data_IF_883410375910
#
_entry.id   IF_883410375910
#
_cell.length_a   1.000
_cell.length_b   1.000
_cell.length_c   1.000
_cell.angle_alpha   90.00
_cell.angle_beta   90.00
_cell.angle_gamma   90.00
#
_symmetry.space_group_name_H-M   'P 1'
#
loop_
_entity.id
_entity.type
_entity.pdbx_description
1 polymer ?
#
# COMPACT_ATOMS: atom_id res chain seq x y z
N UNK A 1 0.57 8.40 21.15
CA UNK A 1 1.52 7.75 20.71
C UNK A 1 0.39 7.89 19.19
N UNK A 2 0.97 8.31 18.19
CA UNK A 2 0.18 8.39 17.10
C UNK A 2 1.41 7.02 16.33
N UNK A 3 0.46 6.18 16.07
CA UNK A 3 0.84 5.27 15.32
C UNK A 3 0.62 5.68 13.65
N UNK A 4 1.46 5.04 12.86
CA UNK A 4 1.87 5.62 11.96
C UNK A 4 1.33 4.66 10.69
N UNK A 5 1.56 3.14 10.70
CA UNK A 5 1.16 2.04 10.73
C UNK A 5 1.34 0.96 10.96
N UNK A 6 1.02 -0.47 11.06
CA UNK A 6 1.10 -1.69 11.12
C UNK A 6 1.89 -2.86 10.74
N UNK A 7 2.75 -3.22 11.15
CA UNK A 7 3.48 -4.50 10.11
C UNK A 7 3.15 -6.32 10.97
N UNK A 8 2.69 -7.42 10.17
CA UNK A 8 2.07 -8.25 10.67
C UNK A 8 3.55 -9.38 10.94
N UNK A 9 3.69 -9.87 12.16
CA UNK A 9 4.74 -10.85 12.30
C UNK A 9 6.15 -10.23 12.49
N UNK A 10 6.43 -9.19 12.51
CA UNK A 10 7.58 -8.33 12.36
C UNK A 10 8.20 -6.89 12.92
N UNK A 11 8.71 -6.66 14.38
CA UNK A 11 8.65 -4.98 14.48
C UNK A 11 9.76 -4.58 13.43
N UNK A 12 10.32 -5.24 12.32
CA UNK A 12 10.96 -4.32 11.53
C UNK A 12 10.28 -3.79 10.52
N UNK A 13 10.60 -2.82 9.69
CA UNK A 13 9.86 -1.52 8.80
C UNK A 13 10.03 -2.75 7.91
N UNK A 14 9.31 -3.34 7.84
CA UNK A 14 9.15 -4.65 6.29
C UNK A 14 7.85 -4.03 5.91
N UNK A 15 7.83 -4.34 4.43
CA UNK A 15 6.42 -3.36 3.94
C UNK A 15 5.61 -4.72 3.26
N UNK A 16 6.59 -5.52 2.81
CA UNK A 16 5.79 -6.82 2.27
C UNK A 16 5.00 -7.57 3.48
N UNK A 17 5.35 -6.72 4.97
CA UNK A 17 4.40 -7.57 5.98
C UNK A 17 3.34 -6.15 6.74
N UNK A 18 3.26 -5.71 5.62
CA UNK A 18 1.68 -4.18 6.17
C UNK A 18 0.97 -5.02 6.08
N UNK A 19 0.25 -4.28 7.12
CA UNK A 19 -1.32 -4.71 7.53
C UNK A 19 -2.27 -4.69 5.96
N UNK A 20 -2.82 -5.35 5.45
CA UNK A 20 -3.77 -5.10 4.83
C UNK A 20 -4.81 -5.05 5.47
N UNK A 21 -5.86 -5.58 4.75
CA UNK A 21 -7.65 -5.95 4.90
C UNK A 21 -8.00 -7.39 5.43
N UNK A 22 -6.70 -8.25 5.48
CA UNK A 22 -6.39 -9.74 6.05
C UNK A 22 -5.94 -9.77 7.25
N UNK A 23 -6.31 -10.72 8.25
CA UNK A 23 -5.49 -10.31 9.41
C UNK A 23 -6.23 -12.48 9.89
N UNK A 24 -4.74 -13.06 9.92
CA UNK A 24 -4.44 -13.94 10.68
C UNK A 24 -4.96 -14.25 11.99
N UNK A 25 -5.54 -15.07 12.16
CA UNK A 25 -6.09 -15.21 14.26
C UNK A 25 -5.29 -15.03 15.01
N UNK A 26 -3.85 -15.85 14.31
CA UNK A 26 -2.71 -15.96 15.62
C UNK A 26 -1.34 -15.02 15.03
N UNK A 27 -1.88 -13.79 13.94
CA UNK A 27 -0.88 -13.15 13.54
C UNK A 27 -0.62 -12.21 15.10
N UNK A 28 0.82 -11.74 15.25
CA UNK A 28 0.73 -10.80 15.75
C UNK A 28 1.42 -8.96 15.41
N UNK A 29 0.18 -8.62 16.00
CA UNK A 29 0.47 -6.38 14.86
C UNK A 29 1.55 -5.84 15.68
N UNK A 30 2.80 -5.43 15.03
CA UNK A 30 3.45 -4.64 15.24
C UNK A 30 3.07 -2.88 14.92
N UNK A 31 2.91 -2.35 16.14
CA UNK A 31 2.53 -0.79 15.22
C UNK A 31 3.84 -0.15 15.68
N UNK A 32 4.03 0.66 14.36
CA UNK A 32 4.84 1.84 14.05
C UNK A 32 4.67 2.98 14.65
N UNK A 33 5.41 3.69 14.85
CA UNK A 33 4.83 4.77 15.74
C UNK A 33 5.66 6.14 15.32
N UNK A 34 5.46 7.26 15.38
CA UNK A 34 6.08 8.50 15.22
C UNK A 34 7.63 8.90 15.70
N UNK A 35 8.95 8.50 15.02
CA UNK A 35 9.71 8.80 15.47
C UNK A 35 10.43 10.04 14.87
N UNK A 36 12.12 10.10 14.64
CA UNK A 36 12.41 11.11 13.90
C UNK A 36 11.84 11.92 12.86
N UNK A 37 11.54 13.29 13.13
CA UNK A 37 11.27 14.21 11.84
C UNK A 37 12.82 14.55 10.98
N UNK A 38 12.45 15.07 9.51
CA UNK A 38 13.29 15.11 8.48
C UNK A 38 12.95 15.96 7.92
N UNK A 39 13.59 17.18 7.31
CA UNK A 39 13.24 18.15 6.13
C UNK A 39 14.32 17.64 5.17
N UNK A 40 14.22 17.55 3.89
CA UNK A 40 14.91 17.04 2.87
C UNK A 40 15.01 17.73 2.05
N UNK A 41 15.74 18.70 1.15
CA UNK A 41 15.69 18.96 -0.18
C UNK A 41 16.01 18.49 -1.78
N UNK A 42 15.25 18.11 -2.32
CA UNK A 42 15.06 16.97 -3.65
C UNK A 42 15.22 17.94 -4.54
N UNK A 43 16.21 18.10 -5.89
CA UNK A 43 15.96 18.52 -7.41
C UNK A 43 15.35 17.58 -7.95
N UNK A 44 14.42 17.77 -8.65
CA UNK A 44 13.70 17.20 -9.70
C UNK A 44 14.38 16.80 -10.68
N UNK A 45 15.39 16.29 -11.31
CA UNK A 45 16.09 16.19 -12.01
C UNK A 45 15.07 15.04 -13.44
N UNK A 46 13.94 14.66 -13.40
CA UNK A 46 13.73 13.54 -13.74
C UNK A 46 12.63 13.57 -13.37
N UNK A 47 11.64 12.99 -14.31
CA UNK A 47 9.75 13.06 -14.17
C UNK A 47 9.07 12.10 -13.51
N UNK A 48 9.91 11.51 -13.31
CA UNK A 48 9.44 10.41 -11.66
C UNK A 48 10.84 10.55 -10.71
N UNK A 49 10.09 10.48 -9.69
CA UNK A 49 11.00 10.26 -8.33
C UNK A 49 11.33 8.68 -8.41
N UNK A 50 10.97 8.00 -8.62
CA UNK A 50 10.88 6.57 -8.46
C UNK A 50 10.36 6.26 -6.76
N UNK A 51 9.20 6.80 -6.43
CA UNK A 51 8.47 6.10 -5.25
C UNK A 51 7.21 5.73 -5.36
N UNK A 52 6.82 4.96 -4.85
CA UNK A 52 5.49 4.46 -4.40
C UNK A 52 5.24 4.53 -2.91
N UNK A 53 3.74 4.98 -2.98
CA UNK A 53 3.42 5.70 -1.84
C UNK A 53 2.05 4.58 -1.43
N UNK A 54 1.98 4.53 -0.51
CA UNK A 54 0.52 3.90 0.37
C UNK A 54 0.41 4.40 1.61
N UNK A 55 -0.73 4.41 1.69
CA UNK A 55 -1.52 5.05 3.30
C UNK A 55 -2.43 3.85 4.19
N UNK A 56 -2.49 4.19 5.41
CA UNK A 56 -2.75 3.76 6.62
C UNK A 56 -4.47 3.58 6.26
N UNK A 57 -5.18 4.55 5.37
CA UNK A 57 -6.32 4.87 5.54
C UNK A 57 -7.35 5.62 6.66
N UNK A 58 -6.19 5.78 7.67
CA UNK A 58 -6.67 6.80 8.65
C UNK A 58 -5.70 8.36 8.35
N UNK A 59 -5.06 8.61 6.86
CA UNK A 59 -4.73 10.28 6.96
C UNK A 59 -2.81 10.22 7.24
N UNK A 60 -2.40 9.23 7.53
CA UNK A 60 -0.93 9.20 7.22
C UNK A 60 -0.72 8.46 5.62
N UNK A 61 0.32 8.88 5.20
CA UNK A 61 0.77 8.19 3.94
C UNK A 61 1.81 7.89 4.18
N UNK A 62 2.98 7.54 3.69
CA UNK A 62 4.30 6.95 3.64
C UNK A 62 4.80 6.19 2.50
N UNK A 63 6.18 5.95 2.17
CA UNK A 63 6.44 5.55 1.14
C UNK A 63 7.00 3.67 1.47
N UNK A 64 6.29 2.88 0.48
CA UNK A 64 6.40 1.74 0.58
C UNK A 64 7.30 1.15 -0.08
N UNK A 65 7.74 1.52 -1.12
CA UNK A 65 8.59 1.23 -2.06
C UNK A 65 9.66 2.41 -2.45
N UNK A 66 10.96 2.40 -2.64
CA UNK A 66 11.67 3.29 -3.32
C UNK A 66 12.57 2.82 -4.91
N UNK A 67 12.65 3.00 -5.71
CA UNK A 67 13.21 2.42 -7.03
C UNK A 67 14.95 2.38 -7.01
N UNK A 68 15.36 0.94 -7.16
CA UNK A 68 16.77 1.27 -7.00
C UNK A 68 17.03 2.04 -8.58
N UNK A 69 18.48 2.79 -8.15
CA UNK A 69 18.70 3.30 -9.01
C UNK A 69 17.81 5.04 -9.77
N UNK A 70 17.04 5.07 -8.94
CA UNK A 70 15.58 6.13 -8.93
C UNK A 70 16.51 7.52 -8.37
N UNK A 71 16.39 9.08 -8.80
CA UNK A 71 15.98 10.04 -8.17
C UNK A 71 16.26 10.05 -6.24
N UNK A 72 15.07 9.58 -5.89
CA UNK A 72 15.18 9.10 -4.47
C UNK A 72 15.95 8.39 -4.15
N UNK A 73 16.75 7.17 -4.73
CA UNK A 73 17.06 6.29 -4.24
C UNK A 73 18.61 6.93 -3.93
N UNK A 74 19.27 7.54 -4.64
CA UNK A 74 20.25 8.74 -4.32
C UNK A 74 20.27 9.07 -3.01
N UNK A 75 19.03 9.57 -2.71
CA UNK A 75 19.14 10.59 -1.00
C UNK A 75 18.59 9.66 -0.09
N UNK A 76 20.18 9.26 0.39
CA UNK A 76 19.68 8.54 1.60
C UNK A 76 19.12 8.73 2.88
N UNK A 77 18.74 10.07 2.53
CA UNK A 77 18.29 10.71 4.16
C UNK A 77 16.71 10.12 4.24
N UNK A 78 15.66 9.79 2.93
CA UNK A 78 14.57 9.84 2.44
C UNK A 78 14.66 7.68 2.70
N UNK A 79 14.05 7.01 3.55
CA UNK A 79 13.68 5.62 3.50
C UNK A 79 12.62 5.05 3.52
N UNK A 80 12.42 3.76 3.55
CA UNK A 80 11.54 3.20 3.09
C UNK A 80 10.83 3.13 4.34
N UNK A 81 9.21 3.65 4.67
CA UNK A 81 8.27 3.47 5.88
C UNK A 81 8.52 5.12 6.34
N UNK A 82 9.09 6.51 5.88
CA UNK A 82 9.14 7.48 6.32
C UNK A 82 7.41 7.98 6.01
N UNK A 83 7.06 8.59 6.26
CA UNK A 83 5.71 9.09 6.40
C UNK A 83 5.76 10.63 5.73
N UNK A 84 5.00 11.02 4.98
CA UNK A 84 5.02 12.40 4.22
C UNK A 84 4.31 13.19 5.14
N UNK A 85 4.71 14.21 5.93
CA UNK A 85 3.90 15.30 6.64
C UNK A 85 3.78 16.32 5.48
N UNK A 86 4.90 16.73 4.76
CA UNK A 86 4.42 18.48 4.23
C UNK A 86 5.34 17.83 2.48
N UNK A 87 4.35 18.60 1.83
CA UNK A 87 5.03 18.66 0.32
C UNK A 87 5.15 20.48 0.11
N UNK A 88 6.44 21.16 0.09
CA UNK A 88 7.06 22.50 0.15
C UNK A 88 6.03 23.21 0.69
N UNK A 89 5.67 22.57 1.93
CA UNK A 89 5.59 23.53 3.37
C UNK A 89 4.21 23.37 3.12
N UNK A 90 3.18 22.44 2.36
CA UNK A 90 2.20 22.04 2.43
C UNK A 90 1.51 20.74 3.04
N UNK A 91 0.84 21.04 4.29
CA UNK A 91 0.54 20.04 5.10
C UNK A 91 -0.28 18.81 4.23
N UNK A 92 -0.28 17.63 3.85
CA UNK A 92 -0.74 16.15 3.19
C UNK A 92 -1.43 15.57 4.31
N UNK A 93 -1.05 15.73 5.57
CA UNK A 93 -2.11 14.84 6.50
C UNK A 93 -3.36 14.93 6.01
N UNK A 94 -3.68 13.58 5.91
CA UNK A 94 -5.35 13.28 6.00
C UNK A 94 -5.94 12.80 4.40
N UNK A 95 -4.80 13.06 3.69
CA UNK A 95 -4.91 13.21 1.95
C UNK A 95 -4.22 12.04 1.88
N UNK A 96 -5.19 11.21 0.61
CA UNK A 96 -4.62 10.20 0.13
C UNK A 96 -3.81 9.71 -0.42
N UNK A 97 -3.12 8.35 -0.64
CA UNK A 97 -1.81 8.11 -1.11
C UNK A 97 -1.82 8.60 -2.47
N UNK A 98 -3.03 8.49 -3.00
CA UNK A 98 -3.16 9.03 -4.71
C UNK A 98 -3.06 10.47 -4.91
N UNK A 99 -3.86 11.20 -4.18
CA UNK A 99 -3.69 12.25 -4.90
C UNK A 99 -2.04 12.92 -3.76
N UNK A 100 -1.50 12.39 -3.20
CA UNK A 100 -0.14 12.45 -2.88
C UNK A 100 0.80 12.35 -3.93
N UNK A 101 1.11 11.11 -4.68
CA UNK A 101 1.67 10.45 -5.62
C UNK A 101 1.08 11.90 -7.04
N UNK A 102 0.05 12.09 -7.10
CA UNK A 102 -0.55 12.77 -7.98
C UNK A 102 0.48 14.11 -7.62
N UNK A 103 0.62 15.21 -6.82
CA UNK A 103 1.37 16.10 -6.66
C UNK A 103 2.50 16.01 -6.79
N UNK A 104 3.30 14.77 -6.37
CA UNK A 104 4.79 14.36 -6.60
C UNK A 104 5.07 14.45 -7.90
N UNK A 105 4.07 14.05 -8.81
CA UNK A 105 4.23 13.62 -10.69
C UNK A 105 4.26 15.31 -10.93
N UNK A 106 3.36 16.10 -10.30
CA UNK A 106 3.13 17.89 -10.75
C UNK A 106 4.15 18.44 -10.36
N UNK A 107 4.85 18.32 -9.59
CA UNK A 107 6.10 19.07 -8.92
C UNK A 107 6.52 19.19 -10.69
N UNK A 108 7.53 20.33 -10.70
CA UNK A 108 8.11 20.89 -11.90
C UNK A 108 9.53 20.48 -11.65
N UNK A 109 9.69 19.55 -12.99
CA UNK A 109 10.91 19.36 -13.44
C UNK A 109 12.10 20.31 -13.26
N UNK A 110 13.56 20.03 -12.67
CA UNK A 110 14.39 21.43 -13.26
C UNK A 110 13.83 22.37 -11.82
N UNK A 111 13.13 21.93 -10.63
CA UNK A 111 12.98 22.70 -9.35
C UNK A 111 13.39 22.17 -8.58
N UNK A 112 13.64 22.28 -7.48
CA UNK A 112 14.06 21.79 -6.21
C UNK A 112 12.55 21.78 -5.41
N UNK A 113 12.24 20.83 -4.82
CA UNK A 113 11.21 20.83 -3.93
C UNK A 113 11.20 20.19 -2.63
N UNK A 114 10.83 20.26 -1.32
CA UNK A 114 11.41 19.65 0.27
C UNK A 114 9.81 18.74 0.61
N UNK A 115 10.40 18.00 0.65
CA UNK A 115 9.73 17.30 1.78
C UNK A 115 10.31 16.81 3.28
N UNK A 116 8.95 16.90 3.96
CA UNK A 116 8.80 16.75 5.47
C UNK A 116 8.51 15.02 6.04
N UNK A 117 9.35 14.55 6.29
CA UNK A 117 9.46 13.42 6.69
C UNK A 117 9.36 12.75 8.29
N UNK A 118 8.86 11.63 8.42
CA UNK A 118 8.91 11.31 9.91
C UNK A 118 8.86 10.00 9.99
N UNK A 119 10.30 9.82 10.24
CA UNK A 119 10.66 7.90 10.22
C UNK A 119 10.08 7.17 10.95
N UNK A 120 9.30 6.08 11.02
CA UNK A 120 8.88 5.44 12.41
C UNK A 120 9.99 5.25 13.25
N UNK A 121 9.77 5.45 14.47
CA UNK A 121 10.56 4.61 15.71
C UNK A 121 11.03 3.19 15.79
N UNK A 122 12.65 3.14 14.73
CA UNK A 122 12.86 2.05 14.80
C UNK A 122 13.42 1.56 16.36
N UNK A 123 12.76 -0.15 16.16
CA UNK A 123 12.81 -1.03 17.38
C UNK A 123 14.79 -0.89 17.29
N UNK A 124 14.89 -0.63 18.69
CA UNK A 124 16.52 -0.84 18.68
C UNK A 124 16.78 -3.03 18.58
N UNK A 125 17.73 -3.07 18.11
CA UNK A 125 18.05 -4.38 18.15
C UNK A 125 18.06 -4.80 19.72
N UNK A 126 16.90 -5.35 20.33
CA UNK A 126 16.87 -6.44 21.12
C UNK A 126 17.08 -7.62 21.05
N UNK A 127 18.69 -8.12 21.36
CA UNK A 127 18.66 -9.65 20.51
C UNK A 127 17.80 -10.62 21.16
N UNK A 128 17.79 -11.66 20.73
CA UNK A 128 16.40 -12.74 20.91
C UNK A 128 16.23 -13.09 22.98
N UNK A 129 15.55 -12.46 23.14
CA UNK A 129 14.43 -12.57 24.03
C UNK A 129 14.52 -13.96 24.10
N UNK A 130 14.45 -14.55 25.14
CA UNK A 130 14.62 -16.37 25.23
C UNK A 130 13.07 -16.65 24.91
N UNK A 131 12.78 -17.77 24.30
CA UNK A 131 11.90 -18.58 24.22
C UNK A 131 10.45 -17.94 24.62
N UNK A 132 9.63 -17.76 23.56
CA UNK A 132 8.35 -17.78 23.98
C UNK A 132 8.44 -19.76 24.27
N UNK A 133 7.41 -19.58 25.59
CA UNK A 133 7.35 -21.02 25.85
C UNK A 133 6.77 -21.81 24.59
N UNK A 134 6.39 -22.84 24.61
CA UNK A 134 5.68 -23.83 23.69
C UNK A 134 4.44 -24.24 24.81
N UNK A 135 3.77 -22.96 24.42
CA UNK A 135 2.27 -23.79 24.34
C UNK A 135 2.19 -25.15 23.01
N UNK A 136 1.89 -26.34 23.42
CA UNK A 136 1.23 -27.54 22.41
C UNK A 136 -0.35 -27.31 22.49
N UNK A 137 -0.62 -26.34 21.54
CA UNK A 137 -2.09 -26.52 21.04
C UNK A 137 -1.98 -27.73 19.93
N UNK A 138 -2.01 -28.51 20.09
CA UNK A 138 -3.26 -29.55 19.38
C UNK A 138 -3.61 -29.05 17.97
N UNK A 139 -2.56 -29.55 17.07
CA UNK A 139 -3.26 -29.85 15.39
C UNK A 139 -4.59 -30.22 15.42
N UNK A 140 -5.59 -29.23 16.21
CA UNK A 140 -7.17 -29.26 15.47
C UNK A 140 -7.91 -28.81 13.85
N UNK A 141 -8.18 -29.49 13.56
CA UNK A 141 -8.08 -29.38 11.86
C UNK A 141 -8.56 -28.02 11.31
N UNK A 142 -8.13 -27.61 10.01
CA UNK A 142 -8.95 -27.30 9.02
C UNK A 142 -10.70 -26.32 9.33
N UNK A 143 -10.08 -24.93 9.71
CA UNK A 143 -11.23 -24.12 9.08
C UNK A 143 -9.95 -23.09 8.82
N UNK A 144 -9.11 -22.68 8.07
CA UNK A 144 -8.02 -21.43 7.81
C UNK A 144 -9.17 -19.85 8.23
N UNK A 145 -9.61 -19.30 8.74
CA UNK A 145 -10.52 -18.38 9.11
C UNK A 145 -9.49 -17.43 9.47
N UNK A 146 -9.76 -15.98 8.37
CA UNK A 146 -9.09 -14.56 8.44
C UNK A 146 -10.10 -13.55 9.11
N UNK A 147 -9.76 -12.79 9.66
CA UNK A 147 -10.36 -11.46 10.05
C UNK A 147 -10.21 -10.80 9.15
N UNK A 148 -11.21 -10.73 8.59
CA UNK A 148 -11.64 -9.42 7.13
C UNK A 148 -11.68 -7.90 8.04
N UNK A 149 -10.73 -7.20 8.04
CA UNK A 149 -11.03 -5.32 8.46
C UNK A 149 -11.74 -4.68 6.87
N UNK A 150 -12.69 -4.28 7.12
CA UNK A 150 -13.23 -3.46 6.21
C UNK A 150 -13.24 -2.18 6.26
N UNK A 151 -13.11 -0.95 5.70
CA UNK A 151 -13.07 0.30 5.56
C UNK A 151 -14.39 1.04 6.04
N UNK A 152 -15.47 0.36 5.70
CA UNK A 152 -16.83 0.33 5.97
C UNK A 152 -17.76 -1.07 6.49
N UNK A 153 -18.09 -0.55 7.88
CA UNK A 153 -18.65 -1.84 8.52
C UNK A 153 -17.73 -2.67 9.44
N UNK A 154 -18.31 -3.92 10.35
CA UNK A 154 -17.43 -4.44 11.21
C UNK A 154 -16.87 -5.43 10.72
N UNK A 155 -15.85 -6.02 11.06
CA UNK A 155 -14.77 -6.97 11.12
C UNK A 155 -15.79 -8.06 11.08
N UNK A 156 -15.71 -9.06 9.99
CA UNK A 156 -15.86 -10.40 9.78
C UNK A 156 -15.30 -11.30 9.95
N UNK A 157 -15.17 -12.57 10.83
CA UNK A 157 -14.28 -13.94 10.17
C UNK A 157 -14.97 -14.39 9.18
N UNK A 158 -13.49 -14.51 7.47
CA UNK A 158 -14.21 -15.28 6.27
C UNK A 158 -12.96 -15.94 5.96
N UNK A 159 -13.55 -16.88 4.85
CA UNK A 159 -12.68 -17.88 4.71
C UNK A 159 -11.01 -17.07 3.61
N UNK A 160 -10.06 -17.65 3.83
CA UNK A 160 -9.08 -17.02 3.41
C UNK A 160 -9.91 -17.08 1.47
N UNK A 161 -9.10 -15.74 0.87
CA UNK A 161 -9.21 -15.43 -0.47
C UNK A 161 -8.69 -16.61 -1.25
N UNK A 162 -9.40 -17.10 -2.46
CA UNK A 162 -9.21 -18.46 -3.00
C UNK A 162 -7.86 -17.59 -3.80
N UNK A 163 -6.47 -18.53 -4.31
CA UNK A 163 -5.28 -17.93 -4.77
C UNK A 163 -5.42 -17.62 -6.03
N UNK A 164 -6.17 -18.13 -7.00
CA UNK A 164 -6.81 -17.17 -7.77
C UNK A 164 -7.32 -15.53 -8.11
N UNK A 165 -7.93 -14.79 -6.83
CA UNK A 165 -8.36 -13.96 -6.29
C UNK A 165 -7.44 -13.20 -6.03
N UNK A 166 -6.32 -13.72 -5.10
CA UNK A 166 -5.14 -13.02 -4.48
C UNK A 166 -4.16 -12.93 -5.66
N UNK A 167 -3.64 -13.78 -6.56
CA UNK A 167 -2.86 -13.40 -8.01
C UNK A 167 -3.53 -12.52 -8.48
N UNK A 168 -4.93 -12.03 -8.86
CA UNK A 168 -5.51 -11.23 -9.86
C UNK A 168 -5.46 -9.85 -8.80
N UNK A 169 -5.49 -9.57 -8.11
CA UNK A 169 -5.26 -8.40 -7.42
C UNK A 169 -4.12 -8.00 -6.88
N UNK A 170 -3.16 -8.87 -7.09
CA UNK A 170 -1.71 -8.45 -6.71
C UNK A 170 -1.14 -8.27 -8.04
N UNK A 171 -1.62 -8.86 -9.36
CA UNK A 171 -1.15 -8.36 -10.52
C UNK A 171 -2.05 -6.74 -10.69
N UNK A 172 -3.51 -6.61 -10.49
CA UNK A 172 -3.46 -5.42 -10.18
C UNK A 172 -3.22 -3.88 -9.36
N UNK A 173 -2.87 -4.64 -8.61
CA UNK A 173 -1.48 -3.75 -7.22
C UNK A 173 -0.70 -3.29 -7.81
N UNK A 174 0.26 -4.06 -8.60
CA UNK A 174 1.61 -3.90 -10.26
C UNK A 174 0.91 -3.10 -10.73
N UNK A 175 -0.42 -2.62 -11.43
CA UNK A 175 -0.64 -2.13 -12.38
C UNK A 175 -1.09 -0.70 -12.11
N UNK A 176 -1.44 -0.67 -10.96
CA UNK A 176 -1.40 0.97 -9.61
C UNK A 176 -0.14 1.58 -9.25
N UNK A 177 1.06 0.75 -9.16
CA UNK A 177 2.22 0.82 -8.79
C UNK A 177 2.97 1.67 -10.41
N UNK A 178 2.81 0.35 -11.36
CA UNK A 178 3.31 1.14 -13.20
C UNK A 178 2.51 2.21 -13.12
N UNK A 179 1.40 2.72 -13.47
CA UNK A 179 0.57 3.78 -14.20
C UNK A 179 0.70 4.90 -12.70
N UNK A 180 0.35 4.70 -11.38
CA UNK A 180 0.52 5.61 -10.59
C UNK A 180 1.20 5.79 -9.54
N UNK A 181 2.28 5.23 -9.32
CA UNK A 181 3.24 5.20 -8.49
C UNK A 181 2.69 5.15 -6.78
N UNK A 182 1.71 4.07 -6.92
CA UNK A 182 0.81 3.90 -5.33
C UNK A 182 0.04 2.23 -5.58
N UNK A 183 0.45 1.73 -4.38
CA UNK A 183 0.06 0.22 -3.91
C UNK A 183 -1.20 0.73 -2.98
N UNK A 184 -2.40 0.17 -3.07
CA UNK A 184 -3.75 -0.04 -2.57
C UNK A 184 -4.46 -1.11 -2.92
N UNK A 185 -4.37 -2.07 -2.14
CA UNK A 185 -4.94 -3.38 -2.25
C UNK A 185 -6.35 -3.98 -2.05
N UNK A 186 -7.03 -2.70 -1.51
CA UNK A 186 -8.40 -2.29 -1.12
C UNK A 186 -8.91 -1.53 -2.29
N UNK A 187 -8.30 -0.64 -3.35
CA UNK A 187 -8.35 -0.08 -4.41
C UNK A 187 -8.08 -1.60 -5.36
N UNK A 188 -7.19 -2.31 -5.45
CA UNK A 188 -7.09 -3.11 -6.39
C UNK A 188 -8.26 -4.12 -6.07
N UNK A 189 -8.66 -4.53 -4.90
CA UNK A 189 -9.81 -5.74 -4.42
C UNK A 189 -11.22 -4.80 -5.26
N UNK A 190 -11.53 -3.65 -5.02
CA UNK A 190 -12.38 -3.22 -5.39
C UNK A 190 -12.16 -3.33 -6.70
N UNK A 191 -11.55 -3.06 -8.22
CA UNK A 191 -11.38 -3.08 -9.05
C UNK A 191 -11.54 -4.72 -9.60
N UNK A 192 -11.19 -5.48 -9.26
CA UNK A 192 -11.12 -6.76 -9.43
C UNK A 192 -12.92 -7.25 -9.20
N UNK A 193 -13.24 -6.97 -8.19
CA UNK A 193 -14.92 -7.40 -7.72
C UNK A 193 -15.76 -6.23 -8.94
N UNK A 194 -15.37 -4.95 -9.34
CA UNK A 194 -15.87 -4.33 -10.32
C UNK A 194 -15.98 -5.39 -11.71
N UNK A 195 -14.92 -5.99 -11.63
CA UNK A 195 -14.97 -6.35 -13.24
C UNK A 195 -15.19 -7.96 -13.62
N UNK A 196 -14.75 -9.01 -11.92
CA UNK A 196 -15.13 -10.32 -11.91
C UNK A 196 -16.34 -11.45 -12.80
N UNK A 197 -17.73 -9.77 -12.80
CA UNK A 197 -19.09 -10.56 -13.46
C UNK A 197 -19.10 -10.08 -14.92
N UNK A 198 -18.31 -9.18 -15.50
CA UNK A 198 -18.56 -8.89 -16.56
C UNK A 198 -17.74 -9.27 -17.47
N UNK A 199 -18.38 -9.06 -18.93
CA UNK A 199 -18.10 -9.77 -20.20
C UNK A 199 -16.83 -9.26 -21.45
N UNK A 200 -16.77 -8.05 -21.61
CA UNK A 200 -16.33 -7.30 -22.22
C UNK A 200 -15.58 -6.08 -21.57
N UNK A 201 -14.25 -5.77 -22.46
CA UNK A 201 -13.51 -4.38 -21.69
C UNK A 201 -14.29 -2.77 -21.63
N UNK A 202 -15.58 -3.03 -21.95
CA UNK A 202 -16.23 -1.79 -22.39
C UNK A 202 -17.50 -1.76 -20.88
N UNK A 203 -17.83 -2.74 -20.58
CA UNK A 203 -18.79 -3.17 -19.57
C UNK A 203 -18.38 -3.25 -18.06
N UNK A 204 -16.97 -2.98 -18.11
CA UNK A 204 -15.93 -3.21 -17.15
C UNK A 204 -15.57 -1.68 -17.28
N UNK A 205 -15.13 -1.12 -17.81
CA UNK A 205 -14.72 0.52 -17.70
C UNK A 205 -16.12 0.87 -17.15
N UNK A 206 -17.35 0.96 -17.64
CA UNK A 206 -18.37 1.50 -17.50
C UNK A 206 -18.80 1.40 -15.44
N UNK A 207 -18.43 0.07 -15.35
CA UNK A 207 -18.35 -0.11 -13.89
C UNK A 207 -17.26 0.18 -13.02
N UNK A 208 -15.99 0.47 -13.42
CA UNK A 208 -15.51 1.07 -12.94
C UNK A 208 -15.14 2.08 -12.91
N UNK A 209 -15.66 3.25 -13.81
CA UNK A 209 -16.26 4.53 -13.30
C UNK A 209 -17.26 5.14 -12.90
N UNK A 210 -18.36 4.18 -12.59
CA UNK A 210 -19.14 4.42 -11.84
C UNK A 210 -18.88 3.90 -10.23
N UNK A 211 -17.88 3.15 -10.37
CA UNK A 211 -17.31 2.95 -8.38
C UNK A 211 -16.18 3.90 -8.25
N UNK A 212 -15.21 3.96 -9.12
CA UNK A 212 -14.10 4.92 -9.14
C UNK A 212 -13.53 6.29 -10.19
N UNK A 213 -14.38 6.46 -10.93
CA UNK A 213 -14.48 7.75 -11.93
C UNK A 213 -13.82 8.75 -11.14
N UNK A 214 -13.51 8.82 -10.29
CA UNK A 214 -13.18 10.34 -9.76
C UNK A 214 -11.34 9.96 -9.54
N UNK A 215 -11.22 9.09 -9.94
CA UNK A 215 -9.60 8.63 -10.16
C UNK A 215 -8.84 9.03 -11.64
N UNK A 216 -9.94 9.14 -12.69
CA UNK A 216 -9.61 9.53 -14.29
C UNK A 216 -8.50 8.48 -14.73
N UNK A 217 -8.29 7.13 -14.82
CA UNK A 217 -7.67 6.29 -14.81
C UNK A 217 -7.73 6.78 -16.87
N UNK A 218 -5.91 6.11 -17.30
CA UNK A 218 -5.93 6.05 -18.68
C UNK A 218 -6.53 5.28 -19.19
N UNK A 219 -7.33 4.86 -20.26
CA UNK A 219 -7.64 3.60 -20.97
C UNK A 219 -6.58 2.47 -21.51
N UNK A 220 -5.78 2.94 -21.42
CA UNK A 220 -4.76 1.94 -21.38
C UNK A 220 -4.88 0.85 -19.80
N UNK A 221 -4.50 1.75 -18.67
CA UNK A 221 -4.61 1.16 -17.53
C UNK A 221 -5.88 0.12 -17.48
N UNK A 222 -7.03 0.71 -17.89
CA UNK A 222 -8.24 -0.30 -17.49
C UNK A 222 -8.17 -0.81 -18.59
N UNK A 223 -7.44 -1.54 -19.71
CA UNK A 223 -7.71 -2.43 -20.85
C UNK A 223 -6.68 -3.51 -20.01
N UNK A 224 -5.45 -2.96 -19.39
CA UNK A 224 -4.52 -4.21 -18.82
C UNK A 224 -5.26 -4.65 -17.29
N UNK A 225 -6.01 -3.68 -16.79
CA UNK A 225 -7.08 -4.49 -15.64
C UNK A 225 -7.83 -5.26 -16.33
N UNK A 226 -8.16 -4.98 -17.40
CA UNK A 226 -9.36 -6.35 -17.45
C UNK A 226 -8.41 -7.09 -17.93
N UNK A 227 -7.60 -7.05 -18.57
CA UNK A 227 -6.54 -8.10 -18.87
C UNK A 227 -6.26 -9.29 -17.57
N UNK A 228 -5.90 -8.37 -17.31
CA UNK A 228 -5.46 -9.23 -15.30
C UNK A 228 -6.68 -9.92 -15.29
N UNK A 229 -8.01 -8.98 -14.67
CA UNK A 229 -9.16 -10.37 -14.33
C UNK A 229 -9.31 -11.13 -14.70
N UNK A 230 -9.40 -11.19 -16.50
CA UNK A 230 -9.65 -11.66 -17.78
C UNK A 230 -8.93 -13.08 -17.81
N UNK A 231 -7.69 -13.27 -17.45
CA UNK A 231 -6.73 -13.74 -16.84
C UNK A 231 -7.24 -14.85 -15.82
N UNK A 232 -7.53 -14.48 -14.79
CA UNK A 232 -8.01 -14.62 -13.48
C UNK A 232 -9.56 -15.48 -13.68
N UNK A 233 -10.15 -15.66 -14.59
CA UNK A 233 -11.32 -16.34 -15.07
C UNK A 233 -10.99 -17.44 -15.89
N UNK A 234 -9.86 -17.62 -16.54
CA UNK A 234 -9.61 -18.69 -17.82
C UNK A 234 -8.12 -19.82 -16.61
N UNK A 235 -8.15 -19.87 -15.88
CA UNK A 235 -7.68 -20.38 -14.44
C UNK A 235 -8.30 -21.65 -13.81
#
# INVERSE_FOLDING_TARGET
>A
LQILYCTLNTPKVDMEKLLGSHLGLEDFIFAHVKGIQKEVEVYKSEDSLGLTITDNGTGYAFIKRIKDGSLIDSVKTICVGDHIESINGENIVGWRHYDIAKKLKELKKDESFTLKLIEPKKAFEIGPRSKPGKSSAEKIGTERGTLRLRSKGPATVEEMPSEIKTKAIEKIDVLLELYMGIQDTDLATTMFEAGKDKVNPDEFAVALDETLGDFAFPDEFVFDVWGAISDAKRE
#
